data_IF_223302069404
#
_entry.id   IF_223302069404
#
_cell.length_a   1.000
_cell.length_b   1.000
_cell.length_c   1.000
_cell.angle_alpha   90.00
_cell.angle_beta   90.00
_cell.angle_gamma   90.00
#
_symmetry.space_group_name_H-M   'P 1'
#
loop_
_entity.id
_entity.type
_entity.pdbx_description
1 polymer ?
#
# COMPACT_ATOMS: atom_id res chain seq x y z
N UNK A 1 12.14 -3.28 -44.99
CA UNK A 1 12.25 -3.95 -43.14
C UNK A 1 11.46 -3.04 -42.84
N UNK A 2 10.45 -3.73 -41.92
CA UNK A 2 9.67 -3.26 -41.25
C UNK A 2 10.19 -1.87 -39.92
N UNK A 3 9.52 -0.91 -39.91
CA UNK A 3 10.18 -0.34 -38.21
C UNK A 3 9.59 -0.52 -37.56
N UNK A 4 10.21 0.10 -36.53
CA UNK A 4 10.01 -0.10 -35.23
C UNK A 4 8.55 -0.13 -34.77
N UNK A 5 7.80 0.94 -35.40
CA UNK A 5 6.72 1.19 -35.04
C UNK A 5 5.47 0.40 -35.59
N UNK A 6 5.88 -0.24 -36.73
CA UNK A 6 5.32 -1.41 -37.58
C UNK A 6 5.54 -2.81 -37.07
N UNK A 7 6.79 -3.17 -36.35
CA UNK A 7 6.67 -4.41 -35.65
C UNK A 7 6.15 -4.26 -33.94
N UNK A 8 6.20 -3.04 -33.60
CA UNK A 8 4.96 -2.90 -32.28
C UNK A 8 3.82 -3.09 -32.41
N UNK A 9 2.95 -2.45 -33.68
CA UNK A 9 1.96 -2.66 -33.70
C UNK A 9 1.09 -3.96 -33.95
N UNK A 10 2.17 -4.75 -35.02
CA UNK A 10 1.97 -6.10 -35.18
C UNK A 10 1.93 -7.32 -33.64
N UNK A 11 2.94 -6.91 -32.78
CA UNK A 11 2.98 -7.48 -31.55
C UNK A 11 1.65 -6.81 -30.67
N UNK A 12 1.37 -5.96 -30.51
CA UNK A 12 0.49 -5.25 -29.85
C UNK A 12 -1.02 -5.66 -30.30
N UNK A 13 -1.27 -6.99 -31.72
CA UNK A 13 -2.30 -7.33 -31.88
C UNK A 13 -2.57 -8.98 -31.51
N UNK A 14 -0.90 -9.11 -30.83
CA UNK A 14 -1.10 -10.22 -30.21
C UNK A 14 -2.32 -10.38 -29.43
N UNK A 15 -2.50 -11.78 -28.73
CA UNK A 15 -3.53 -12.30 -28.03
C UNK A 15 -2.70 -12.42 -26.36
N UNK A 16 -3.32 -12.19 -25.56
CA UNK A 16 -3.10 -12.39 -24.15
C UNK A 16 -3.30 -13.78 -23.74
N UNK A 17 -3.29 -14.91 -23.99
CA UNK A 17 -4.27 -16.12 -23.79
C UNK A 17 -4.63 -16.32 -22.31
N UNK A 18 -3.90 -15.41 -21.40
CA UNK A 18 -4.65 -15.48 -19.84
C UNK A 18 -5.76 -14.75 -19.58
N UNK A 19 -6.29 -14.09 -20.83
CA UNK A 19 -7.36 -12.87 -20.49
C UNK A 19 -8.39 -12.58 -21.25
N UNK A 20 -8.19 -13.60 -22.28
CA UNK A 20 -8.25 -13.50 -24.04
C UNK A 20 -8.30 -12.02 -24.43
N UNK A 21 -7.63 -11.06 -24.30
CA UNK A 21 -7.53 -9.77 -24.79
C UNK A 21 -6.50 -9.81 -25.44
N UNK A 22 -5.99 -8.34 -26.32
CA UNK A 22 -4.58 -8.19 -26.95
C UNK A 22 -3.74 -7.17 -26.24
N UNK A 23 -2.49 -7.24 -26.69
CA UNK A 23 -1.42 -6.98 -25.60
C UNK A 23 -1.68 -5.44 -25.66
N UNK A 24 -2.35 -4.53 -27.41
CA UNK A 24 -2.93 -3.22 -27.23
C UNK A 24 -3.72 -2.89 -26.04
N UNK A 25 -4.89 -4.24 -25.92
CA UNK A 25 -5.63 -3.54 -24.77
C UNK A 25 -4.98 -3.98 -23.26
N UNK A 26 -4.19 -5.13 -23.08
CA UNK A 26 -3.75 -5.10 -21.48
C UNK A 26 -2.13 -4.48 -21.57
N UNK A 27 -2.14 -3.58 -22.33
CA UNK A 27 -1.05 -2.36 -22.68
C UNK A 27 0.21 -3.78 -21.71
N UNK A 28 0.43 -5.05 -22.99
CA UNK A 28 0.98 -6.14 -22.29
C UNK A 28 2.31 -5.69 -23.32
N UNK A 29 2.92 -5.45 -24.44
CA UNK A 29 4.32 -4.78 -24.81
C UNK A 29 4.63 -3.71 -23.81
N UNK A 30 5.67 -4.01 -23.24
CA UNK A 30 6.31 -3.31 -22.14
C UNK A 30 7.94 -2.73 -22.77
N UNK A 31 8.26 -4.06 -23.07
CA UNK A 31 9.78 -3.39 -23.94
C UNK A 31 9.73 -4.26 -25.36
N UNK A 32 10.32 -3.03 -26.26
CA UNK A 32 10.60 -3.65 -27.66
C UNK A 32 11.44 -3.21 -28.13
N UNK A 33 12.77 -3.40 -28.43
CA UNK A 33 14.27 -3.06 -29.23
C UNK A 33 14.59 -3.96 -30.88
N UNK A 34 15.13 -3.46 -31.63
CA UNK A 34 15.45 -4.20 -32.88
C UNK A 34 16.98 -3.77 -32.52
N UNK A 35 17.57 -5.10 -32.76
CA UNK A 35 18.87 -4.98 -33.69
C UNK A 35 19.48 -5.36 -35.12
N UNK A 36 18.74 -4.24 -35.85
CA UNK A 36 19.37 -3.88 -37.54
C UNK A 36 19.93 -5.12 -37.93
N UNK A 37 21.44 -5.03 -37.20
CA UNK A 37 22.52 -5.17 -38.06
C UNK A 37 22.78 -7.08 -37.92
N UNK A 38 22.09 -7.82 -36.29
CA UNK A 38 22.04 -8.84 -36.64
C UNK A 38 20.23 -9.31 -37.26
N UNK A 39 19.58 -8.62 -36.96
CA UNK A 39 18.12 -9.14 -36.99
C UNK A 39 17.46 -9.71 -36.10
N UNK A 40 17.71 -8.94 -34.69
CA UNK A 40 17.44 -9.57 -33.16
C UNK A 40 15.97 -8.79 -32.77
N UNK A 41 15.13 -9.17 -32.44
CA UNK A 41 13.74 -8.73 -31.77
C UNK A 41 13.92 -8.97 -30.48
N UNK A 42 14.31 -7.68 -29.63
CA UNK A 42 14.08 -8.34 -27.92
C UNK A 42 12.75 -7.00 -27.31
N UNK A 43 11.93 -8.35 -26.77
CA UNK A 43 10.32 -7.90 -26.03
C UNK A 43 10.49 -8.35 -24.90
N UNK A 44 9.66 -7.72 -24.00
CA UNK A 44 9.36 -7.86 -22.57
C UNK A 44 7.70 -7.87 -22.83
N UNK A 45 7.27 -8.61 -22.55
CA UNK A 45 5.91 -9.04 -22.24
C UNK A 45 5.21 -8.77 -20.41
N UNK A 46 4.36 -8.35 -21.14
CA UNK A 46 3.57 -8.22 -19.97
C UNK A 46 2.46 -9.12 -20.13
N UNK A 47 2.05 -10.42 -18.84
CA UNK A 47 0.78 -11.23 -19.09
C UNK A 47 0.36 -11.31 -17.60
N UNK A 48 -1.20 -11.37 -17.94
CA UNK A 48 -1.91 -11.35 -16.36
C UNK A 48 -1.66 -12.33 -15.78
N UNK A 49 -1.55 -13.89 -15.94
CA UNK A 49 -1.12 -14.69 -15.99
C UNK A 49 0.50 -15.32 -16.51
N UNK A 50 1.24 -15.24 -15.48
CA UNK A 50 2.56 -15.92 -16.04
C UNK A 50 2.93 -17.30 -15.72
N UNK A 51 2.59 -18.39 -15.61
CA UNK A 51 2.40 -19.37 -15.96
C UNK A 51 3.53 -20.25 -17.56
N UNK A 52 3.83 -21.02 -17.60
CA UNK A 52 4.47 -22.20 -18.31
C UNK A 52 3.95 -21.93 -19.54
N UNK A 53 2.83 -22.59 -19.55
CA UNK A 53 1.75 -22.63 -20.37
C UNK A 53 1.74 -21.45 -21.12
N UNK A 54 1.15 -20.20 -21.00
CA UNK A 54 0.74 -18.96 -21.29
C UNK A 54 2.29 -18.57 -21.62
N UNK A 55 3.17 -18.43 -20.87
CA UNK A 55 4.67 -17.99 -21.62
C UNK A 55 4.85 -19.07 -22.97
N UNK A 56 4.41 -20.31 -22.95
CA UNK A 56 4.97 -21.17 -24.21
C UNK A 56 4.07 -20.59 -25.05
N UNK A 57 2.56 -20.71 -25.06
CA UNK A 57 1.71 -20.32 -26.20
C UNK A 57 2.28 -18.40 -26.91
N UNK A 58 2.71 -17.98 -25.75
CA UNK A 58 3.72 -16.71 -26.29
C UNK A 58 4.47 -16.71 -27.17
N UNK A 59 5.51 -17.31 -26.62
CA UNK A 59 6.62 -17.21 -27.49
C UNK A 59 6.84 -17.94 -28.65
N UNK A 60 5.87 -18.90 -28.85
CA UNK A 60 5.43 -19.10 -30.39
C UNK A 60 4.72 -18.32 -31.03
N UNK A 61 3.59 -17.95 -30.55
CA UNK A 61 2.96 -16.79 -31.26
C UNK A 61 4.14 -15.19 -31.75
N UNK A 62 5.06 -15.19 -31.07
CA UNK A 62 5.71 -14.28 -31.03
C UNK A 62 6.99 -14.55 -32.14
N UNK A 63 7.30 -16.24 -31.99
CA UNK A 63 8.61 -16.24 -32.97
C UNK A 63 7.92 -16.42 -34.31
N UNK A 64 6.83 -17.07 -34.23
CA UNK A 64 5.78 -17.37 -35.91
C UNK A 64 5.55 -15.72 -36.65
N UNK A 65 5.62 -14.51 -35.77
CA UNK A 65 5.14 -13.50 -36.20
C UNK A 65 6.58 -12.79 -36.76
N UNK A 66 7.39 -12.80 -35.48
CA UNK A 66 8.75 -12.31 -35.95
C UNK A 66 9.23 -12.93 -37.07
N UNK A 67 9.57 -14.03 -36.66
CA UNK A 67 11.08 -14.64 -37.42
C UNK A 67 9.81 -15.38 -39.14
N UNK A 68 8.95 -15.51 -39.21
CA UNK A 68 8.16 -16.09 -40.41
C UNK A 68 7.01 -14.45 -40.87
N UNK A 69 6.43 -13.91 -40.34
CA UNK A 69 5.64 -13.20 -40.98
C UNK A 69 6.89 -11.99 -41.50
N UNK A 70 7.79 -11.44 -39.96
CA UNK A 70 8.16 -10.36 -40.11
C UNK A 70 9.90 -10.27 -40.98
N UNK A 71 10.48 -11.71 -40.67
CA UNK A 71 11.50 -11.85 -41.27
C UNK A 71 12.57 -11.87 -40.46
N UNK A 72 12.09 -11.45 -39.53
CA UNK A 72 13.59 -11.46 -38.45
C UNK A 72 14.10 -12.40 -37.88
N UNK A 73 15.69 -12.76 -38.17
CA UNK A 73 16.27 -13.93 -37.82
C UNK A 73 16.31 -14.77 -36.44
N UNK A 74 15.85 -13.43 -35.19
CA UNK A 74 15.96 -14.17 -34.07
C UNK A 74 14.91 -13.38 -33.17
N UNK A 75 14.17 -13.90 -31.91
CA UNK A 75 13.35 -13.09 -30.76
C UNK A 75 14.56 -13.70 -29.54
N UNK A 76 14.23 -12.79 -28.60
CA UNK A 76 14.62 -12.95 -27.08
C UNK A 76 12.97 -12.45 -26.75
N UNK A 77 12.59 -13.58 -25.80
CA UNK A 77 11.51 -12.89 -25.05
C UNK A 77 11.90 -13.59 -23.44
N UNK A 78 11.22 -11.68 -22.61
CA UNK A 78 11.13 -11.76 -21.55
C UNK A 78 9.61 -11.86 -21.18
N UNK A 79 9.70 -12.06 -19.59
CA UNK A 79 7.88 -11.87 -19.35
C UNK A 79 8.03 -11.45 -18.28
N UNK A 80 6.83 -10.88 -17.70
CA UNK A 80 6.63 -10.51 -16.54
C UNK A 80 5.30 -10.12 -16.09
N UNK A 81 4.83 -9.74 -14.83
CA UNK A 81 3.30 -9.75 -14.10
C UNK A 81 2.76 -8.04 -14.76
N UNK A 82 1.38 -8.75 -15.77
CA UNK A 82 1.04 -7.21 -15.87
C UNK A 82 0.26 -7.00 -14.88
N UNK A 83 0.59 -5.50 -14.17
CA UNK A 83 -0.06 -4.83 -12.79
C UNK A 83 -1.24 -4.34 -13.67
N UNK A 84 -3.03 -4.83 -12.93
CA UNK A 84 -3.99 -5.41 -13.35
C UNK A 84 -4.40 -3.83 -13.44
N UNK A 85 -4.92 -3.77 -14.16
CA UNK A 85 -5.19 -2.23 -14.25
C UNK A 85 -6.20 -1.48 -13.75
N UNK A 86 -7.22 -2.18 -13.04
CA UNK A 86 -7.90 -2.31 -11.85
C UNK A 86 -7.63 -2.39 -10.59
N UNK A 87 -6.12 -2.59 -10.01
CA UNK A 87 -5.66 -2.75 -9.25
C UNK A 87 -5.35 -1.05 -8.22
N UNK A 88 -5.38 -1.19 -7.22
CA UNK A 88 -4.80 0.37 -6.21
C UNK A 88 -3.38 0.78 -7.05
N UNK A 89 -2.51 -0.17 -7.36
CA UNK A 89 -1.50 0.12 -7.82
C UNK A 89 -1.27 0.96 -9.36
N UNK A 90 -2.07 0.93 -10.22
CA UNK A 90 -2.59 0.95 -11.48
C UNK A 90 -1.68 2.88 -11.43
N UNK A 91 -1.18 2.75 -12.15
CA UNK A 91 -0.53 4.32 -13.03
C UNK A 91 -1.92 5.03 -13.65
N UNK A 92 -2.41 4.59 -13.79
CA UNK A 92 -4.13 5.65 -14.24
C UNK A 92 -4.43 5.95 -13.10
N UNK A 93 -4.55 5.12 -11.75
CA UNK A 93 -4.83 6.21 -10.43
C UNK A 93 -3.64 6.86 -9.82
N UNK A 94 -4.69 8.09 -9.33
CA UNK A 94 -3.85 9.14 -8.85
C UNK A 94 -3.98 8.79 -7.26
N UNK A 95 -3.44 7.74 -7.02
CA UNK A 95 -3.88 7.33 -5.57
C UNK A 95 -2.66 7.82 -4.64
N UNK A 96 -2.87 8.57 -3.56
CA UNK A 96 -1.51 8.97 -2.52
C UNK A 96 -1.39 7.60 -1.66
N UNK A 97 -0.40 6.91 -1.32
CA UNK A 97 0.14 5.92 -0.58
C UNK A 97 0.42 6.81 0.70
N UNK A 98 -0.18 6.41 2.10
CA UNK A 98 0.84 7.08 3.30
C UNK A 98 0.72 5.83 3.78
N UNK A 99 2.15 5.17 3.99
CA UNK A 99 2.37 4.07 4.78
C UNK A 99 2.42 5.10 6.43
N UNK A 100 1.40 4.52 7.75
CA UNK A 100 1.83 4.41 8.69
C UNK A 100 2.91 3.54 9.69
N UNK A 101 3.93 3.92 10.21
CA UNK A 101 5.19 3.24 10.88
C UNK A 101 5.60 3.32 12.22
N UNK A 102 5.85 2.71 12.77
CA UNK A 102 6.18 2.70 14.60
C UNK A 102 7.39 1.72 14.63
N UNK A 103 8.33 2.23 15.52
CA UNK A 103 9.29 1.27 16.08
C UNK A 103 8.90 0.20 17.09
N UNK A 104 7.81 0.21 17.88
CA UNK A 104 7.52 -0.38 18.41
C UNK A 104 5.87 -0.50 18.84
N UNK A 105 5.18 -1.82 19.19
CA UNK A 105 4.47 -2.06 19.63
C UNK A 105 3.07 -1.54 20.52
N UNK A 106 2.52 -1.16 20.83
CA UNK A 106 1.37 -0.61 21.57
C UNK A 106 1.91 0.86 21.84
N UNK A 107 2.37 1.52 20.43
CA UNK A 107 2.33 3.49 20.89
C UNK A 107 0.87 3.79 19.94
N UNK A 108 0.20 2.82 19.32
CA UNK A 108 -1.11 3.38 19.25
C UNK A 108 -1.12 3.56 17.79
N UNK A 109 -0.17 3.39 16.25
CA UNK A 109 -0.12 3.36 15.33
C UNK A 109 -1.35 2.82 14.86
N UNK A 110 -2.36 1.98 14.72
CA UNK A 110 -3.55 0.96 14.17
C UNK A 110 -4.30 2.68 14.88
N UNK A 111 -4.44 2.65 15.54
CA UNK A 111 -5.57 4.06 16.51
C UNK A 111 -5.14 5.58 15.86
N UNK A 112 -4.35 5.54 15.60
CA UNK A 112 -4.03 6.77 14.46
C UNK A 112 -4.17 6.55 13.09
N UNK A 113 -3.52 5.14 12.43
CA UNK A 113 -4.07 5.39 11.34
C UNK A 113 -5.76 5.45 11.18
N UNK A 114 -6.63 4.85 11.73
CA UNK A 114 -7.72 4.80 11.90
C UNK A 114 -8.64 6.22 12.14
N UNK A 115 -8.28 7.03 12.86
CA UNK A 115 -9.01 8.08 13.19
C UNK A 115 -8.43 9.13 12.14
N UNK A 116 -7.39 8.96 11.83
CA UNK A 116 -6.29 10.01 10.65
C UNK A 116 -7.56 9.36 9.20
N UNK A 117 -7.35 8.27 8.93
CA UNK A 117 -9.14 7.71 8.04
C UNK A 117 -10.17 8.72 7.74
N UNK A 118 -10.36 8.39 9.29
CA UNK A 118 -11.83 9.37 9.75
C UNK A 118 -11.86 11.18 9.37
N UNK A 119 -11.11 11.18 9.78
CA UNK A 119 -10.25 13.25 9.49
C UNK A 119 -10.32 13.14 8.35
N UNK A 120 -9.47 12.24 7.47
CA UNK A 120 -9.38 12.39 6.00
C UNK A 120 -11.06 12.48 5.33
N UNK A 121 -11.98 11.24 5.46
CA UNK A 121 -12.98 11.54 5.12
C UNK A 121 -14.00 12.43 5.69
N UNK A 122 -13.99 13.08 6.66
CA UNK A 122 -14.35 14.89 7.15
C UNK A 122 -14.00 15.78 6.31
N UNK A 123 -12.62 15.58 5.83
CA UNK A 123 -12.33 16.42 5.19
C UNK A 123 -12.67 16.25 3.17
N UNK A 124 -13.70 15.55 3.07
CA UNK A 124 -14.17 15.07 1.75
C UNK A 124 -13.55 14.12 0.73
N UNK A 125 -12.59 13.54 1.64
CA UNK A 125 -11.56 12.91 1.01
C UNK A 125 -11.82 11.19 1.04
N UNK A 126 -11.80 10.99 -0.12
CA UNK A 126 -12.09 9.22 -0.24
C UNK A 126 -11.03 8.39 0.21
N UNK A 127 -11.21 7.55 0.96
CA UNK A 127 -9.62 6.91 1.69
C UNK A 127 -10.60 5.62 1.54
N UNK A 128 -9.21 4.75 1.59
CA UNK A 128 -9.00 2.97 1.75
C UNK A 128 -7.93 3.31 2.91
N UNK A 129 -8.13 2.18 3.76
CA UNK A 129 -7.26 1.34 4.90
C UNK A 129 -6.67 -0.32 4.26
N UNK A 130 -5.42 -0.36 4.07
CA UNK A 130 -4.77 -1.36 3.97
C UNK A 130 -4.12 -2.03 5.45
N UNK A 131 -4.61 -2.64 5.82
CA UNK A 131 -3.69 -3.02 7.46
C UNK A 131 -2.70 -4.03 6.75
N UNK A 132 -1.90 -4.13 6.85
CA UNK A 132 -0.40 -4.69 6.59
C UNK A 132 0.32 -5.09 8.26
N UNK A 133 -0.39 -4.85 9.00
CA UNK A 133 0.27 -5.49 10.55
C UNK A 133 0.16 -6.83 10.94
N UNK A 134 -0.16 -7.84 10.21
CA UNK A 134 -0.30 -9.33 9.74
C UNK A 134 -1.05 -9.83 11.16
N UNK A 135 0.48 -10.07 12.26
CA UNK A 135 0.16 -10.31 13.27
C UNK A 135 0.15 -9.52 14.69
N UNK A 136 -0.57 -8.46 14.19
CA UNK A 136 -0.86 -7.16 15.57
C UNK A 136 -2.08 -6.85 15.11
N UNK A 137 -2.94 -7.25 13.90
CA UNK A 137 -3.91 -6.36 13.52
C UNK A 137 -5.51 -6.09 14.40
N UNK A 138 -5.51 -5.17 14.33
CA UNK A 138 -6.10 -4.62 15.10
C UNK A 138 -7.63 -3.21 14.84
N UNK A 139 -7.16 -3.22 13.60
CA UNK A 139 -7.72 -2.02 12.77
C UNK A 139 -9.25 -2.36 12.74
N UNK A 140 -10.00 -3.60 12.20
CA UNK A 140 -11.02 -3.87 12.46
C UNK A 140 -11.52 -3.84 13.45
N UNK A 141 -10.95 -4.12 14.43
CA UNK A 141 -11.47 -4.02 15.88
C UNK A 141 -11.94 -2.18 16.76
N UNK A 142 -10.88 -1.67 16.12
CA UNK A 142 -10.94 -0.36 16.55
C UNK A 142 -12.27 0.41 15.74
N UNK A 143 -12.55 -0.52 14.44
CA UNK A 143 -13.60 0.22 14.05
C UNK A 143 -15.20 -0.48 13.85
N UNK A 144 -15.08 -1.02 15.50
CA UNK A 144 -15.93 -2.00 15.78
C UNK A 144 -16.71 -2.36 14.56
N UNK A 145 -16.16 -3.53 13.67
CA UNK A 145 -16.52 -4.38 12.84
C UNK A 145 -16.42 -5.66 13.44
N UNK A 146 -17.58 -6.34 13.01
CA UNK A 146 -17.94 -8.14 12.78
C UNK A 146 -16.77 -9.08 11.55
N UNK A 147 -15.59 -9.74 12.42
CA UNK A 147 -14.76 -9.92 11.95
C UNK A 147 -15.51 -11.64 10.98
N UNK A 148 -15.57 -11.01 10.36
CA UNK A 148 -16.10 -12.23 9.03
C UNK A 148 -15.07 -12.28 7.64
N UNK A 149 -15.32 -13.48 7.01
CA UNK A 149 -14.76 -13.63 5.62
C UNK A 149 -14.78 -12.80 4.82
N UNK A 150 -14.35 -12.15 4.23
CA UNK A 150 -14.38 -11.53 3.29
C UNK A 150 -15.22 -12.22 1.53
N UNK A 151 -15.87 -11.23 1.15
CA UNK A 151 -16.82 -11.49 -0.08
C UNK A 151 -15.92 -11.86 -1.24
N UNK A 152 -16.12 -13.11 -1.93
CA UNK A 152 -15.12 -12.66 -3.48
C UNK A 152 -16.25 -12.19 -4.26
N UNK A 153 -15.54 -11.45 -5.31
CA UNK A 153 -16.08 -11.50 -6.68
C UNK A 153 -16.15 -12.48 -7.62
N UNK A 154 -16.33 -12.30 -9.21
CA UNK A 154 -15.82 -12.51 -10.18
C UNK A 154 -14.84 -12.59 -10.47
N UNK A 155 -13.98 -13.62 -10.79
CA UNK A 155 -12.63 -14.28 -11.10
C UNK A 155 -11.30 -13.78 -9.73
N UNK A 156 -11.53 -13.99 -8.83
CA UNK A 156 -10.94 -14.24 -7.69
C UNK A 156 -10.84 -12.94 -6.66
N UNK A 157 -11.27 -12.06 -7.30
CA UNK A 157 -11.33 -10.67 -6.79
C UNK A 157 -11.83 -10.39 -4.78
N UNK A 158 -11.87 -9.60 -4.18
CA UNK A 158 -11.87 -9.00 -3.06
C UNK A 158 -12.54 -7.94 -3.02
N UNK A 159 -13.66 -8.48 -2.22
CA UNK A 159 -14.49 -7.00 -2.46
C UNK A 159 -14.11 -6.55 -1.53
N UNK A 160 -13.72 -5.44 -0.35
CA UNK A 160 -13.15 -4.25 0.50
C UNK A 160 -14.32 -4.42 1.73
N UNK A 161 -13.70 -4.37 2.91
CA UNK A 161 -15.04 -3.89 4.27
C UNK A 161 -15.78 -2.64 3.41
N UNK A 162 -16.69 -1.96 4.06
CA UNK A 162 -16.75 -0.93 4.03
C UNK A 162 -16.91 -0.01 5.38
N UNK A 163 -16.79 0.50 6.24
CA UNK A 163 -17.29 1.55 7.47
C UNK A 163 -17.56 2.89 7.18
N UNK A 164 -18.45 2.85 7.52
CA UNK A 164 -18.88 4.36 7.30
C UNK A 164 -18.33 5.10 6.07
N UNK A 165 -18.40 4.73 4.38
CA UNK A 165 -17.67 4.92 3.81
C UNK A 165 -15.84 5.24 3.77
N UNK A 166 -15.41 4.82 5.09
CA UNK A 166 -14.00 3.93 4.37
C UNK A 166 -13.63 2.29 4.37
N UNK A 167 -12.90 2.29 2.95
CA UNK A 167 -13.09 1.09 2.57
C UNK A 167 -11.64 0.35 3.37
N UNK A 168 -11.91 -1.33 3.64
CA UNK A 168 -10.60 -1.92 4.08
C UNK A 168 -10.50 -2.76 4.36
N UNK A 169 -9.32 -3.35 3.74
CA UNK A 169 -8.88 -4.68 3.81
C UNK A 169 -8.04 -5.12 5.04
N UNK A 170 -7.91 -6.45 5.82
CA UNK A 170 -7.04 -6.49 6.87
C UNK A 170 -7.39 -8.30 6.65
N UNK A 171 -5.75 -8.75 6.98
CA UNK A 171 -5.49 -9.98 7.69
C UNK A 171 -6.90 -10.60 8.45
N UNK A 172 -7.22 -9.67 9.13
CA UNK A 172 -8.10 -10.43 10.79
C UNK A 172 -9.10 -11.18 9.74
N UNK A 173 -10.12 -10.57 8.94
CA UNK A 173 -10.81 -11.03 8.29
C UNK A 173 -10.98 -12.51 7.46
N UNK A 174 -9.72 -13.13 7.22
CA UNK A 174 -9.45 -14.50 6.95
C UNK A 174 -8.74 -15.13 7.98
N UNK A 175 -8.90 -14.36 9.58
CA UNK A 175 -8.96 -15.32 10.32
C UNK A 175 -10.51 -16.14 11.00
N UNK A 176 -10.28 -17.53 11.29
CA UNK A 176 -10.97 -17.69 12.57
C UNK A 176 -10.93 -16.68 13.77
N UNK A 177 -11.99 -16.80 14.62
CA UNK A 177 -11.95 -16.28 15.89
C UNK A 177 -10.72 -16.97 17.04
N UNK A 178 -10.84 -18.07 16.82
CA UNK A 178 -10.11 -18.63 18.07
C UNK A 178 -8.24 -19.43 17.64
N UNK A 179 -8.43 -19.40 16.32
CA UNK A 179 -7.05 -19.79 15.71
C UNK A 179 -5.67 -19.19 15.54
N UNK A 180 -4.51 -19.48 16.07
CA UNK A 180 -3.19 -18.58 15.41
C UNK A 180 -3.12 -18.52 14.66
N UNK A 181 -2.74 -17.48 14.05
CA UNK A 181 -1.97 -17.19 12.68
C UNK A 181 -0.75 -17.73 12.86
N UNK A 182 -0.59 -18.92 11.64
CA UNK A 182 0.60 -19.79 11.58
C UNK A 182 1.03 -19.68 10.04
N UNK A 183 1.03 -18.48 9.38
CA UNK A 183 1.66 -18.22 8.07
C UNK A 183 2.98 -17.83 8.04
N UNK A 184 3.91 -18.47 7.19
CA UNK A 184 5.14 -18.49 6.79
C UNK A 184 5.25 -17.06 6.05
N UNK A 185 6.64 -16.51 6.34
CA UNK A 185 6.76 -15.27 5.46
C UNK A 185 6.32 -15.29 4.26
N UNK A 186 6.54 -16.32 3.00
CA UNK A 186 5.99 -16.36 1.31
C UNK A 186 4.45 -16.27 1.34
N UNK A 187 3.39 -16.92 2.21
CA UNK A 187 2.42 -16.41 2.37
C UNK A 187 1.76 -14.96 2.50
N UNK A 188 2.33 -14.39 3.82
CA UNK A 188 2.68 -12.76 3.70
C UNK A 188 3.02 -12.09 2.64
N UNK A 189 3.83 -12.45 1.75
CA UNK A 189 4.24 -11.65 0.64
C UNK A 189 2.86 -11.78 -0.35
N UNK A 190 2.49 -13.14 -0.57
CA UNK A 190 1.20 -13.48 -1.06
C UNK A 190 -0.30 -12.64 -0.33
N UNK A 191 -0.29 -12.44 0.43
CA UNK A 191 -1.48 -12.05 1.27
C UNK A 191 -1.58 -10.49 0.75
N UNK A 192 -0.41 -9.77 1.05
CA UNK A 192 -0.10 -8.70 0.73
C UNK A 192 -0.49 -8.01 -0.88
N UNK A 193 0.52 -8.91 -1.68
CA UNK A 193 -0.29 -9.40 -3.23
C UNK A 193 -1.65 -9.16 -3.50
N UNK A 194 -1.76 -10.03 -2.76
CA UNK A 194 -3.63 -9.78 -3.00
C UNK A 194 -4.48 -8.68 -2.44
N UNK A 195 -3.74 -7.73 -1.74
CA UNK A 195 -4.77 -7.12 -0.70
C UNK A 195 -4.03 -5.55 -1.82
N UNK A 196 -3.16 -5.20 -2.94
CA UNK A 196 -2.86 -4.12 -4.05
C UNK A 196 -3.24 -4.58 -5.01
N UNK A 197 -3.30 -5.61 -5.61
CA UNK A 197 -3.94 -6.40 -6.33
C UNK A 197 -4.99 -7.05 -7.27
N UNK A 198 -5.92 -7.33 -6.03
CA UNK A 198 -7.62 -8.28 -5.91
C UNK A 198 -8.10 -7.56 -5.17
N UNK A 199 -8.14 -6.49 -4.44
CA UNK A 199 -9.17 -6.05 -3.71
C UNK A 199 -9.61 -4.96 -4.34
N UNK A 200 -10.88 -4.83 -5.34
CA UNK A 200 -11.59 -4.00 -5.99
C UNK A 200 -11.99 -2.52 -5.25
N UNK A 201 -11.15 -1.97 -5.20
CA UNK A 201 -11.52 -0.27 -4.26
C UNK A 201 -11.73 0.20 -5.35
N UNK A 202 -12.70 1.13 -4.85
CA UNK A 202 -13.42 2.01 -5.47
C UNK A 202 -12.88 3.05 -5.76
N UNK A 203 -13.05 3.24 -7.45
CA UNK A 203 -12.86 4.19 -8.70
C UNK A 203 -11.92 5.44 -7.69
N UNK A 204 -12.62 6.26 -6.73
CA UNK A 204 -12.67 7.51 -6.17
C UNK A 204 -11.49 7.61 -5.48
N UNK A 205 -11.21 6.52 -5.00
CA UNK A 205 -10.54 6.49 -3.89
C UNK A 205 -9.10 7.46 -4.17
N UNK A 206 -9.18 8.39 -3.10
CA UNK A 206 -7.51 9.63 -3.15
C UNK A 206 -6.52 9.18 -2.48
N UNK A 207 -7.19 8.09 -1.28
CA UNK A 207 -5.57 8.04 0.01
C UNK A 207 -6.22 6.79 0.32
N UNK A 208 -4.77 6.22 0.32
CA UNK A 208 -4.54 4.36 1.19
C UNK A 208 -3.92 4.81 1.94
N UNK A 209 -4.12 4.35 3.81
CA UNK A 209 -3.70 4.28 4.53
C UNK A 209 -3.10 2.87 4.49
N UNK A 210 -1.79 2.74 4.90
CA UNK A 210 -1.07 1.33 4.93
C UNK A 210 -0.82 1.54 6.60
N UNK A 211 -1.55 0.59 6.77
CA UNK A 211 -0.76 0.02 8.50
C UNK A 211 -0.04 -0.52 8.86
N UNK A 212 1.26 -0.13 8.58
CA UNK A 212 2.32 -1.31 8.58
C UNK A 212 2.66 -2.25 9.99
N UNK A 213 3.37 -3.49 9.94
CA UNK A 213 3.53 -4.08 11.25
C UNK A 213 5.04 -3.36 11.68
N UNK A 214 5.28 -3.39 13.27
CA UNK A 214 6.45 -2.27 13.92
C UNK A 214 7.73 -3.35 13.30
N UNK A 215 8.08 -2.33 13.39
CA UNK A 215 10.10 -2.53 12.96
C UNK A 215 10.38 -2.58 11.72
N UNK A 216 11.34 -3.84 11.12
CA UNK A 216 11.73 -3.44 10.05
C UNK A 216 12.00 -4.49 9.18
N UNK A 217 11.10 -5.55 9.20
CA UNK A 217 10.96 -7.00 8.42
C UNK A 217 10.76 -6.97 7.08
N UNK A 218 10.42 -8.19 6.85
CA UNK A 218 10.65 -8.21 5.21
C UNK A 218 8.99 -7.98 5.11
N UNK A 219 7.93 -8.09 5.52
CA UNK A 219 6.80 -6.99 4.63
C UNK A 219 7.06 -5.55 4.80
N UNK A 220 8.29 -4.93 5.40
CA UNK A 220 8.63 -3.29 4.73
C UNK A 220 9.42 -3.52 3.63
N UNK A 221 9.90 -4.74 2.77
CA UNK A 221 10.59 -4.75 1.72
C UNK A 221 9.24 -5.07 0.84
N UNK A 222 8.79 -5.81 0.85
CA UNK A 222 7.71 -6.18 0.20
C UNK A 222 6.34 -4.88 -0.10
N UNK A 223 6.43 -4.06 0.88
CA UNK A 223 5.65 -2.45 0.29
C UNK A 223 6.55 -2.04 -0.12
N UNK A 224 7.93 -1.66 -0.28
CA UNK A 224 8.58 -0.99 -0.65
C UNK A 224 8.49 -1.60 -2.54
N UNK A 225 8.58 -2.72 -2.78
CA UNK A 225 8.49 -3.58 -4.03
C UNK A 225 6.80 -3.09 -4.40
N UNK A 226 5.68 -2.98 -3.84
CA UNK A 226 4.34 -2.91 -4.34
C UNK A 226 4.23 -1.05 -4.68
N UNK A 227 4.71 -0.26 -3.91
CA UNK A 227 4.28 1.23 -3.20
C UNK A 227 6.07 2.15 -3.29
N UNK A 228 6.68 1.72 -3.97
CA UNK A 228 8.14 2.52 -3.56
C UNK A 228 8.59 3.91 -3.55
N UNK A 229 7.49 4.82 -3.88
CA UNK A 229 6.60 6.11 -3.67
C UNK A 229 6.43 6.53 -2.55
N UNK A 230 5.87 6.13 -1.54
CA UNK A 230 5.23 5.99 -0.12
C UNK A 230 5.61 6.91 0.55
N UNK A 231 5.13 7.83 0.84
CA UNK A 231 4.85 8.93 2.11
C UNK A 231 4.85 8.49 3.31
N UNK A 232 5.54 8.29 4.50
CA UNK A 232 5.59 7.46 5.74
C UNK A 232 5.27 8.75 6.61
N UNK A 233 4.44 8.45 7.52
CA UNK A 233 4.29 8.67 8.78
C UNK A 233 4.72 8.24 9.78
N UNK A 234 5.64 8.41 10.61
CA UNK A 234 6.71 7.39 11.85
C UNK A 234 5.43 8.23 13.26
N UNK A 235 5.12 6.84 13.74
CA UNK A 235 4.21 6.94 15.12
C UNK A 235 5.44 6.60 16.17
N UNK A 236 5.50 7.67 17.14
CA UNK A 236 5.99 7.74 18.74
C UNK A 236 5.43 7.87 19.77
N UNK A 237 5.79 7.49 21.04
CA UNK A 237 5.35 8.30 22.67
C UNK A 237 6.34 9.09 22.73
N UNK A 238 5.99 10.23 24.19
CA UNK A 238 7.03 10.89 24.81
C UNK A 238 8.21 9.66 25.30
N UNK A 239 7.95 8.63 25.08
CA UNK A 239 8.87 7.65 26.63
C UNK A 239 9.68 7.37 25.15
N UNK A 240 11.13 7.65 25.91
CA UNK A 240 12.31 7.70 25.08
C UNK A 240 12.47 6.42 24.75
N UNK A 241 12.45 5.14 25.26
CA UNK A 241 12.36 3.65 24.80
C UNK A 241 11.66 3.45 23.31
N UNK A 242 10.38 4.18 23.11
CA UNK A 242 9.41 4.18 22.05
C UNK A 242 10.42 5.13 20.76
N UNK A 243 11.07 6.48 21.61
CA UNK A 243 11.40 7.23 20.60
C UNK A 243 12.34 6.70 19.83
N UNK A 244 13.60 6.03 20.43
CA UNK A 244 14.94 5.75 19.93
C UNK A 244 14.55 4.65 18.87
N UNK A 245 13.74 3.88 19.51
CA UNK A 245 12.88 2.95 18.14
C UNK A 245 12.34 3.49 16.86
N UNK A 246 11.22 4.29 17.27
CA UNK A 246 10.95 5.27 16.15
C UNK A 246 11.98 5.71 14.61
N UNK A 247 13.04 6.48 15.37
CA UNK A 247 14.16 6.64 14.65
C UNK A 247 14.60 5.94 13.34
N UNK A 248 14.88 4.63 13.86
CA UNK A 248 15.33 3.04 13.68
C UNK A 248 14.30 2.91 12.68
N UNK A 249 13.25 2.94 12.66
CA UNK A 249 11.74 2.79 11.66
C UNK A 249 12.13 4.12 10.88
N UNK A 250 12.02 5.10 11.00
CA UNK A 250 12.35 5.82 10.09
C UNK A 250 13.64 6.28 9.00
N UNK A 251 14.83 6.06 9.91
CA UNK A 251 15.81 5.81 9.16
C UNK A 251 15.89 4.75 8.14
N UNK A 252 15.47 2.93 8.35
CA UNK A 252 14.74 2.25 7.46
C UNK A 252 13.89 2.57 6.38
N UNK A 253 12.61 3.41 6.66
CA UNK A 253 12.00 3.99 5.38
C UNK A 253 12.76 4.28 4.72
N UNK A 254 13.71 5.52 4.97
CA UNK A 254 14.59 6.51 4.12
C UNK A 254 15.16 5.24 3.35
N UNK A 255 16.05 4.61 3.85
CA UNK A 255 16.77 3.14 3.03
C UNK A 255 16.12 2.82 2.25
N UNK A 256 15.21 2.35 2.30
CA UNK A 256 13.55 2.06 1.57
C UNK A 256 13.16 2.86 0.78
N UNK A 257 14.06 4.01 0.30
CA UNK A 257 13.70 5.33 -0.68
C UNK A 257 12.17 6.16 -0.48
N UNK A 258 11.75 5.82 0.85
CA UNK A 258 10.19 6.46 1.10
C UNK A 258 10.37 8.00 1.37
N UNK A 259 9.82 8.15 1.21
CA UNK A 259 9.96 10.25 1.31
C UNK A 259 8.87 10.02 3.13
N UNK A 260 9.62 10.85 3.75
CA UNK A 260 9.01 10.83 5.34
C UNK A 260 8.16 12.29 5.19
N UNK A 261 6.90 11.91 5.73
CA UNK A 261 6.18 13.20 6.01
C UNK A 261 6.49 13.68 7.13
N UNK A 262 6.61 13.05 8.72
CA UNK A 262 6.94 13.52 9.75
C UNK A 262 6.58 12.68 10.38
N UNK A 263 6.63 13.00 12.19
CA UNK A 263 6.39 12.10 13.38
C UNK A 263 4.63 12.72 13.69
N UNK A 264 4.30 12.01 14.58
CA UNK A 264 3.08 11.99 15.47
C UNK A 264 3.67 11.67 16.72
N UNK A 265 3.76 12.58 17.37
CA UNK A 265 4.05 11.62 19.06
C UNK A 265 2.38 11.45 19.72
N UNK A 266 1.95 10.28 19.81
CA UNK A 266 0.71 9.83 20.33
C UNK A 266 1.08 10.01 21.55
N UNK A 267 0.14 9.60 22.94
CA UNK A 267 -0.09 9.50 23.72
C UNK A 267 0.64 10.80 24.69
N UNK A 268 0.97 11.90 24.21
CA UNK A 268 1.68 12.99 24.69
C UNK A 268 1.05 13.74 25.93
N UNK A 269 0.18 13.83 26.28
CA UNK A 269 -0.25 14.20 27.39
C UNK A 269 -1.89 13.22 28.01
N UNK A 270 -2.18 13.49 29.13
CA UNK A 270 -3.52 13.03 29.72
C UNK A 270 -4.09 14.22 30.43
N UNK A 271 -5.13 15.16 29.59
CA UNK A 271 -5.94 16.02 30.28
C UNK A 271 -6.54 15.96 31.44
N UNK A 272 -6.66 16.65 32.79
CA UNK A 272 -6.79 16.35 33.46
C UNK A 272 -7.16 17.66 34.37
N UNK A 273 -8.89 18.01 34.39
CA UNK A 273 -9.48 19.02 34.52
C UNK A 273 -8.49 20.30 33.87
N UNK A 274 -8.06 20.56 32.75
CA UNK A 274 -7.24 21.34 32.25
C UNK A 274 -5.71 21.58 32.57
N UNK A 275 -5.15 20.57 33.19
CA UNK A 275 -4.00 20.02 33.61
C UNK A 275 -3.71 19.01 32.87
N UNK A 276 -2.01 19.60 31.98
CA UNK A 276 -1.66 18.76 30.88
C UNK A 276 -0.42 17.75 31.80
N UNK A 277 -1.12 16.56 32.13
CA UNK A 277 -0.30 15.71 32.76
C UNK A 277 0.79 14.64 32.20
N UNK A 278 2.44 15.13 31.73
CA UNK A 278 2.86 14.18 31.23
C UNK A 278 3.38 12.85 31.49
N UNK A 279 2.32 11.55 31.64
CA UNK A 279 2.77 10.72 32.28
C UNK A 279 3.81 9.76 31.56
N UNK A 280 3.73 10.01 30.35
CA UNK A 280 5.06 9.23 29.70
C UNK A 280 6.27 9.60 29.45
N UNK A 281 6.28 11.21 30.30
CA UNK A 281 6.90 11.89 29.79
C UNK A 281 7.08 13.23 28.57
N UNK A 282 7.94 13.49 28.07
CA UNK A 282 7.69 14.43 26.87
C UNK A 282 9.06 14.37 26.04
N UNK A 283 8.86 15.15 24.82
CA UNK A 283 9.82 15.62 24.09
C UNK A 283 10.29 14.52 22.85
N UNK A 284 9.78 13.45 23.07
CA UNK A 284 10.13 11.90 22.45
C UNK A 284 9.63 12.28 20.59
N UNK A 285 8.58 12.61 19.99
CA UNK A 285 8.37 13.13 18.70
C UNK A 285 9.58 13.99 18.34
N UNK A 286 10.18 15.33 19.30
CA UNK A 286 10.74 16.19 18.68
C UNK A 286 12.62 15.29 18.36
N UNK A 287 12.60 14.28 19.37
CA UNK A 287 14.03 14.11 18.65
C UNK A 287 13.92 12.57 18.22
N UNK A 288 12.77 12.14 18.03
CA UNK A 288 12.50 11.49 16.23
C UNK A 288 12.41 12.71 15.04
N UNK A 289 12.09 13.27 15.65
CA UNK A 289 11.87 14.60 14.30
C UNK A 289 13.06 15.45 13.56
N UNK A 290 14.06 15.51 14.72
CA UNK A 290 15.40 15.74 15.05
C UNK A 290 16.40 15.23 14.22
N UNK A 291 16.14 13.72 14.44
CA UNK A 291 17.19 12.92 14.24
C UNK A 291 16.87 12.24 12.99
N UNK A 292 15.48 12.45 12.50
CA UNK A 292 15.45 12.22 11.01
C UNK A 292 15.09 13.70 9.73
N UNK A 293 15.55 14.92 10.42
CA UNK A 293 15.42 15.95 9.86
C UNK A 293 14.23 16.06 9.31
N UNK A 294 13.17 16.24 10.07
CA UNK A 294 11.79 16.28 10.00
C UNK A 294 10.73 16.98 10.69
N UNK A 295 9.43 17.10 10.66
CA UNK A 295 9.01 17.85 11.80
C UNK A 295 8.29 16.97 12.64
N UNK A 296 7.47 17.34 13.47
CA UNK A 296 6.41 16.72 14.74
C UNK A 296 4.89 17.86 13.69
N UNK A 297 4.23 16.94 13.35
CA UNK A 297 3.18 17.25 12.75
C UNK A 297 1.86 17.38 13.41
N UNK A 298 1.93 16.24 14.60
CA UNK A 298 0.63 16.29 15.64
C UNK A 298 1.62 15.92 16.85
N UNK A 299 0.68 16.32 17.96
CA UNK A 299 0.90 15.61 19.27
C UNK A 299 -0.38 15.32 19.77
N UNK A 300 -0.99 14.05 19.77
CA UNK A 300 -2.27 13.73 20.30
C UNK A 300 -1.89 13.33 21.81
N UNK A 301 -2.83 13.75 22.44
CA UNK A 301 -3.34 13.56 23.98
C UNK A 301 -3.97 12.27 23.92
N UNK A 302 -3.81 11.68 25.20
CA UNK A 302 -4.68 10.17 26.09
C UNK A 302 -5.97 10.53 26.32
N UNK A 303 -6.97 9.93 25.59
CA UNK A 303 -8.19 10.22 25.78
C UNK A 303 -9.17 9.01 25.25
N UNK A 304 -10.43 8.91 25.48
CA UNK A 304 -11.01 8.07 25.35
C UNK A 304 -12.30 8.85 24.08
N UNK A 305 -12.86 8.58 23.18
CA UNK A 305 -14.06 9.19 22.10
C UNK A 305 -15.02 9.12 23.12
N UNK A 306 -16.05 9.63 23.24
CA UNK A 306 -17.96 10.27 23.71
C UNK A 306 -18.43 9.22 23.20
N UNK A 307 -18.37 8.75 21.81
CA UNK A 307 -19.72 8.03 21.30
C UNK A 307 -19.45 6.71 20.58
N UNK A 308 -18.10 6.63 20.22
CA UNK A 308 -17.52 5.71 19.35
C UNK A 308 -16.67 4.41 20.66
N UNK A 309 -16.23 2.95 19.86
CA UNK A 309 -15.43 2.63 20.73
C UNK A 309 -13.84 2.87 20.34
N UNK A 310 -13.46 3.71 19.90
CA UNK A 310 -11.74 4.22 19.58
C UNK A 310 -12.09 5.77 18.29
N UNK A 311 -12.79 5.97 17.76
CA UNK A 311 -12.55 6.94 16.69
C UNK A 311 -13.30 7.86 17.40
N UNK A 312 -12.37 9.39 17.32
CA UNK A 312 -13.08 10.82 18.00
C UNK A 312 -13.81 11.64 16.93
N UNK A 313 -14.90 12.06 17.38
CA UNK A 313 -15.93 13.00 16.20
C UNK A 313 -14.80 14.34 16.08
N UNK A 314 -15.45 14.99 15.04
CA UNK A 314 -14.87 16.59 14.59
C UNK A 314 -14.86 17.07 15.67
N UNK A 315 -16.05 17.04 16.59
CA UNK A 315 -16.19 18.24 17.36
C UNK A 315 -15.73 17.81 18.83
N UNK A 316 -15.00 16.80 19.35
CA UNK A 316 -13.89 16.05 20.06
C UNK A 316 -12.53 17.00 20.04
N UNK A 317 -11.82 17.43 21.18
CA UNK A 317 -10.42 18.11 21.05
C UNK A 317 -9.37 16.97 20.65
N UNK A 318 -9.34 15.91 20.66
CA UNK A 318 -8.37 15.13 19.72
C UNK A 318 -8.59 14.61 18.50
N UNK A 319 -10.20 15.00 18.35
CA UNK A 319 -10.71 14.69 16.62
C UNK A 319 -10.49 16.56 15.93
N UNK A 320 -10.33 17.04 16.51
CA UNK A 320 -9.39 18.76 15.98
C UNK A 320 -8.43 18.18 15.35
N UNK A 321 -7.16 17.15 16.52
CA UNK A 321 -5.81 17.48 16.43
C UNK A 321 -5.60 16.60 15.32
N UNK A 322 -6.98 14.97 14.68
CA UNK A 322 -6.54 14.49 13.91
C UNK A 322 -6.97 15.23 12.21
N UNK A 323 -8.17 16.23 12.89
CA UNK A 323 -8.04 16.93 11.54
C UNK A 323 -6.90 18.10 10.86
N UNK A 324 -6.30 18.71 11.73
CA UNK A 324 -5.48 19.32 12.16
C UNK A 324 -4.17 18.30 11.19
N UNK A 325 -3.93 17.38 11.97
CA UNK A 325 -3.20 16.46 10.82
C UNK A 325 -3.27 15.85 9.44
N UNK A 326 -4.35 15.67 8.82
CA UNK A 326 -5.34 15.26 7.56
C UNK A 326 -5.00 16.54 6.91
N UNK A 327 -4.53 17.56 7.24
CA UNK A 327 -4.93 18.78 6.88
C UNK A 327 -3.22 19.42 6.43
N UNK A 328 -2.77 19.16 6.99
CA UNK A 328 -1.01 19.04 7.12
C UNK A 328 -0.39 17.67 6.23
N UNK A 329 -0.98 16.81 5.87
CA UNK A 329 -0.95 15.45 5.48
C UNK A 329 -1.02 16.00 3.89
N UNK A 330 -2.40 16.59 3.63
CA UNK A 330 -3.15 16.68 2.15
C UNK A 330 -2.15 18.11 1.76
N UNK A 331 -1.61 19.29 2.51
CA UNK A 331 -0.66 20.22 1.99
C UNK A 331 0.51 19.50 1.57
N UNK A 332 1.10 18.38 1.67
CA UNK A 332 2.17 18.26 1.24
C UNK A 332 2.11 17.41 0.15
N UNK A 333 0.95 17.07 -0.34
CA UNK A 333 1.00 16.34 -1.90
C UNK A 333 0.56 17.27 -2.56
#
# INVERSE_FOLDING_TARGET
>A
MYTKEEVRDHIENLIDPSVEKSFKETGGLKYLDIDVMKGLVTVIIGLVNVDDAHKHYVTRALAKLVKLDLGFTGIKTEFELLKKSDSILSRERDVKYIGVASGKGGVGKSTVTANLAYAFKTLGKKVGIIDADIYGSSIPTILDMEITPPKGAANEKIIPFNKDGIELISTEFFMAPDKPLMWRGPMLGKMLNHFFYDVIWDEGIEYILVDLPPGTGDVAMDIQTLIPHCKMLIITTPHESASHVAVKAGFAAEQLKHDLLGVVENMSYLDHAGEKLRIFGEGGGEIVAKKLNTEVLSTIPIGQPKNTLSIFGPDEEIGIDYLGLANKIIKAY
#
